data_IF_577136296786
#
_entry.id   IF_577136296786
#
_cell.length_a   1.000
_cell.length_b   1.000
_cell.length_c   1.000
_cell.angle_alpha   90.00
_cell.angle_beta   90.00
_cell.angle_gamma   90.00
#
_symmetry.space_group_name_H-M   'P 1'
#
loop_
_entity.id
_entity.type
_entity.pdbx_description
1 polymer ?
#
# COMPACT_ATOMS: atom_id res chain seq x y z
N UNK A 1 13.00 12.86 11.86
CA UNK A 1 12.69 11.72 11.68
C UNK A 1 12.73 10.75 10.42
N UNK A 2 13.81 9.82 10.62
CA UNK A 2 13.05 9.01 9.27
C UNK A 2 12.26 8.12 8.89
N UNK A 3 12.02 7.77 8.14
CA UNK A 3 11.44 6.46 7.67
C UNK A 3 11.99 5.79 6.67
N UNK A 4 11.36 4.44 6.56
CA UNK A 4 11.77 3.56 5.24
C UNK A 4 10.37 2.80 4.90
N UNK A 5 10.04 2.78 3.48
CA UNK A 5 8.84 2.09 2.88
C UNK A 5 9.70 1.06 2.37
N UNK A 6 9.42 -0.55 2.61
CA UNK A 6 9.92 -1.25 1.70
C UNK A 6 8.74 -2.40 1.13
N UNK A 7 8.90 -2.34 -0.45
CA UNK A 7 7.77 -3.09 -0.90
C UNK A 7 8.55 -5.46 -0.70
N UNK A 8 7.20 -5.50 0.16
CA UNK A 8 7.53 -6.66 0.37
C UNK A 8 6.80 -7.72 -0.31
N UNK A 9 5.62 -7.52 -1.40
CA UNK A 9 5.22 -8.30 -2.20
C UNK A 9 4.70 -7.51 -3.37
N UNK A 10 4.76 -7.73 -4.42
CA UNK A 10 4.70 -7.44 -5.68
C UNK A 10 4.93 -8.81 -6.69
N UNK A 11 4.38 -8.10 -8.13
CA UNK A 11 4.39 -9.18 -8.97
C UNK A 11 5.90 -9.40 -9.66
N UNK A 12 6.53 -8.33 -9.03
CA UNK A 12 8.35 -8.67 -9.67
C UNK A 12 8.87 -8.93 -8.29
N UNK A 13 9.95 -9.37 -8.04
CA UNK A 13 10.92 -9.21 -7.10
C UNK A 13 12.47 -8.78 -7.56
N UNK A 14 13.08 -8.58 -6.22
CA UNK A 14 14.61 -8.15 -6.76
C UNK A 14 15.67 -9.19 -7.00
N UNK A 15 15.98 -9.10 -8.31
CA UNK A 15 17.04 -9.97 -9.16
C UNK A 15 18.28 -11.26 -7.83
N UNK A 16 18.81 -11.97 -8.02
CA UNK A 16 19.02 -12.37 -7.09
C UNK A 16 19.04 -12.82 -5.34
N UNK A 17 17.85 -12.37 -5.39
CA UNK A 17 16.71 -12.83 -3.81
C UNK A 17 16.23 -14.42 -3.66
N UNK A 18 16.12 -14.44 -2.75
CA UNK A 18 14.99 -15.83 -2.76
C UNK A 18 13.81 -15.04 -2.64
N UNK A 19 13.41 -13.96 -2.82
CA UNK A 19 12.49 -13.04 -2.64
C UNK A 19 11.10 -14.21 -3.76
N UNK A 20 9.64 -14.04 -3.29
CA UNK A 20 9.14 -14.66 -4.45
C UNK A 20 8.06 -13.64 -5.06
N UNK A 21 7.98 -13.10 -6.40
CA UNK A 21 7.47 -12.01 -7.11
C UNK A 21 5.83 -13.24 -7.39
N UNK A 22 4.43 -11.99 -6.98
CA UNK A 22 3.48 -12.76 -7.00
C UNK A 22 2.13 -11.84 -7.04
N UNK A 23 1.20 -11.84 -8.18
CA UNK A 23 0.02 -11.12 -8.07
C UNK A 23 -0.03 -10.83 -6.67
N UNK A 24 -0.39 -9.29 -6.18
CA UNK A 24 -0.58 -8.55 -5.28
C UNK A 24 0.36 -7.43 -5.01
N UNK A 25 0.21 -6.65 -4.16
CA UNK A 25 0.73 -5.58 -3.23
C UNK A 25 1.01 -5.48 -1.92
N UNK A 26 2.09 -5.53 -1.24
CA UNK A 26 2.21 -4.97 0.47
C UNK A 26 3.45 -4.39 0.69
N UNK A 27 3.24 -3.61 1.39
CA UNK A 27 4.08 -2.38 1.85
C UNK A 27 4.85 -2.21 3.30
N UNK A 28 5.99 -2.58 3.56
CA UNK A 28 6.06 -2.10 5.05
C UNK A 28 6.43 -0.80 5.38
N UNK A 29 5.96 -0.06 6.39
CA UNK A 29 6.34 1.11 6.54
C UNK A 29 6.86 1.14 7.83
N UNK A 30 8.33 1.21 8.29
CA UNK A 30 8.83 1.70 9.04
C UNK A 30 9.14 3.10 9.61
N UNK A 31 8.68 3.37 10.81
CA UNK A 31 8.89 4.75 11.40
C UNK A 31 9.26 4.94 12.19
N UNK A 32 10.44 5.23 12.84
CA UNK A 32 11.39 4.82 14.38
C UNK A 32 11.15 4.04 14.81
N UNK A 33 10.40 3.21 15.75
CA UNK A 33 10.60 1.61 16.42
C UNK A 33 9.01 0.90 15.89
N UNK A 34 8.16 1.89 15.28
CA UNK A 34 6.85 1.41 14.74
C UNK A 34 6.57 0.80 13.47
N UNK A 35 5.93 -0.59 12.93
CA UNK A 35 6.05 -0.46 11.58
C UNK A 35 4.08 -0.85 10.99
N UNK A 36 4.12 -0.35 9.91
CA UNK A 36 2.61 -0.49 9.58
C UNK A 36 2.90 -1.68 8.04
N UNK A 37 1.98 -2.46 8.12
CA UNK A 37 1.46 -3.64 6.37
C UNK A 37 1.31 -2.73 5.78
N UNK A 38 0.94 -2.05 4.96
CA UNK A 38 0.26 -1.26 4.08
C UNK A 38 -0.16 -2.31 2.64
N UNK A 39 -1.37 -3.25 2.54
CA UNK A 39 -2.10 -4.31 1.91
C UNK A 39 -0.99 -5.73 2.66
N UNK A 40 -1.63 -6.75 1.76
CA UNK A 40 -1.05 -7.94 2.21
C UNK A 40 -0.52 -9.19 1.36
N UNK A 41 -1.03 -8.76 -0.45
CA UNK A 41 -0.80 -9.53 -1.46
C UNK A 41 -1.99 -10.36 -1.25
N UNK A 42 -2.15 -11.27 -2.49
CA UNK A 42 -3.34 -12.27 -2.80
C UNK A 42 -2.92 -13.67 -2.23
N UNK A 43 -1.55 -14.36 -1.95
CA UNK A 43 -1.22 -15.33 -1.00
C UNK A 43 -0.26 -14.87 0.04
N UNK A 44 -0.72 -15.61 1.49
CA UNK A 44 -0.28 -15.41 2.80
C UNK A 44 1.20 -16.04 2.91
N UNK A 45 1.19 -16.97 1.76
CA UNK A 45 2.47 -18.30 2.50
C UNK A 45 3.47 -17.31 1.24
N UNK A 46 3.51 -16.51 0.41
CA UNK A 46 4.54 -15.60 -0.56
C UNK A 46 4.66 -14.37 0.32
N UNK A 47 3.87 -13.96 1.33
CA UNK A 47 3.85 -12.53 2.16
C UNK A 47 4.88 -13.35 3.15
N UNK A 48 4.61 -14.30 3.99
CA UNK A 48 5.27 -15.04 5.22
C UNK A 48 6.59 -15.10 4.88
N UNK A 49 6.96 -15.97 3.69
CA UNK A 49 7.95 -15.92 3.31
C UNK A 49 9.00 -15.03 2.81
N UNK A 50 8.18 -13.93 1.90
CA UNK A 50 9.47 -13.29 1.73
C UNK A 50 9.65 -12.16 2.59
N UNK A 51 8.51 -11.84 3.75
CA UNK A 51 8.54 -10.84 5.06
C UNK A 51 10.16 -12.08 6.28
N UNK A 52 9.97 -13.00 6.00
CA UNK A 52 10.85 -14.10 6.61
C UNK A 52 12.33 -13.64 5.63
N UNK A 53 12.12 -13.87 4.55
CA UNK A 53 13.73 -13.58 3.69
C UNK A 53 14.26 -11.95 3.81
N UNK A 54 13.50 -11.11 4.24
CA UNK A 54 13.49 -9.66 4.72
C UNK A 54 13.61 -9.92 6.27
N UNK A 55 14.11 -10.83 6.59
CA UNK A 55 14.18 -10.86 8.46
C UNK A 55 13.38 -9.48 9.38
N UNK A 56 12.15 -9.75 8.63
CA UNK A 56 10.78 -9.25 9.47
C UNK A 56 10.00 -10.45 10.07
N UNK A 57 9.84 -10.03 11.56
CA UNK A 57 9.16 -11.01 12.43
C UNK A 57 7.55 -10.59 12.14
N UNK A 58 6.64 -11.41 11.76
CA UNK A 58 5.63 -11.01 11.72
C UNK A 58 4.67 -10.62 13.17
N UNK A 59 5.00 -10.50 14.23
CA UNK A 59 4.73 -10.29 15.56
C UNK A 59 5.43 -8.60 15.66
N UNK A 60 6.50 -8.35 15.13
CA UNK A 60 7.25 -6.89 14.92
C UNK A 60 5.91 -5.08 14.34
N UNK A 61 4.99 -6.23 13.67
CA UNK A 61 4.36 -5.37 12.72
C UNK A 61 3.13 -4.80 13.68
N UNK A 62 2.86 -3.49 13.62
CA UNK A 62 1.99 -2.93 14.85
C UNK A 62 0.76 -2.61 14.38
N UNK A 63 0.11 -2.44 12.96
CA UNK A 63 -0.75 -2.43 12.08
C UNK A 63 -0.84 -2.88 10.95
N UNK A 64 -1.85 -3.07 10.57
CA UNK A 64 -2.12 -3.35 8.77
C UNK A 64 -3.36 -2.32 8.47
N UNK A 65 -2.94 -1.91 7.55
CA UNK A 65 -3.88 -1.14 6.86
C UNK A 65 -4.17 -1.66 5.40
N UNK A 66 -5.51 -2.25 5.08
CA UNK A 66 -6.01 -2.75 3.74
C UNK A 66 -7.00 -1.14 2.75
N UNK A 67 -6.05 -1.28 1.69
CA UNK A 67 -6.11 -0.36 1.07
C UNK A 67 -7.93 0.09 0.18
N UNK A 68 -7.99 -1.37 -0.43
CA UNK A 68 -9.46 -1.48 -0.80
C UNK A 68 -9.74 -3.32 -0.75
N UNK A 69 -11.09 -3.69 -0.94
CA UNK A 69 -11.68 -4.94 -1.18
C UNK A 69 -11.42 -5.90 -2.25
N UNK A 70 -10.35 -5.95 -3.05
CA UNK A 70 -9.89 -6.34 -3.71
C UNK A 70 -8.67 -7.30 -3.18
N UNK A 71 -8.69 -8.47 -4.18
CA UNK A 71 -8.17 -9.89 -3.24
C UNK A 71 -6.42 -9.90 -3.24
N UNK A 72 -5.84 -8.83 -4.01
CA UNK A 72 -4.52 -8.67 -4.66
C UNK A 72 -4.48 -7.97 -3.42
N UNK A 73 -4.74 -6.90 -2.85
CA UNK A 73 -4.51 -6.28 -2.17
C UNK A 73 -4.94 -7.10 -0.15
N UNK A 74 -5.87 -7.94 0.01
CA UNK A 74 -6.58 -8.09 1.54
C UNK A 74 -6.30 -9.80 1.85
N UNK A 75 -6.15 -10.48 0.64
CA UNK A 75 -5.73 -12.01 1.26
C UNK A 75 -5.03 -12.21 1.36
N UNK A 76 -3.89 -12.11 1.35
CA UNK A 76 -2.63 -12.15 2.24
C UNK A 76 -2.58 -12.20 3.57
N UNK A 77 -3.70 -11.46 4.22
CA UNK A 77 -3.70 -11.18 5.98
C UNK A 77 -4.04 -12.40 6.88
N UNK A 78 -4.63 -13.66 6.35
CA UNK A 78 -4.80 -14.59 7.29
C UNK A 78 -3.21 -15.82 7.05
N UNK A 79 -2.42 -15.56 6.11
CA UNK A 79 -1.24 -16.05 6.36
C UNK A 79 -0.44 -15.29 7.25
N UNK A 80 -0.65 -14.08 7.08
CA UNK A 80 0.40 -13.12 8.31
C UNK A 80 -0.08 -13.76 9.98
N UNK A 81 -1.85 -13.26 10.17
CA UNK A 81 -2.04 -13.65 10.96
C UNK A 81 -1.62 -15.43 11.57
N UNK A 82 -1.31 -15.86 10.75
CA UNK A 82 -1.26 -17.41 10.95
C UNK A 82 0.13 -17.83 11.73
N UNK A 83 1.01 -16.93 11.47
CA UNK A 83 2.57 -17.01 12.29
C UNK A 83 2.64 -15.47 12.95
N UNK A 84 1.21 -15.30 13.66
CA UNK A 84 1.31 -13.95 14.77
C UNK A 84 1.40 -14.77 15.99
N UNK A 85 1.85 -14.23 17.08
CA UNK A 85 1.50 -15.02 18.80
C UNK A 85 0.58 -13.83 19.56
N UNK A 86 0.75 -12.93 18.91
CA UNK A 86 -0.03 -11.55 19.15
C UNK A 86 -0.92 -10.78 18.31
N UNK A 87 -2.19 -10.51 18.61
CA UNK A 87 -3.08 -9.85 17.63
C UNK A 87 -2.57 -8.25 17.65
N UNK A 88 -3.02 -7.88 16.46
CA UNK A 88 -2.81 -6.52 15.44
C UNK A 88 -3.87 -5.82 15.19
N UNK A 89 -3.65 -4.68 14.77
CA UNK A 89 -5.02 -4.05 14.48
C UNK A 89 -4.79 -3.81 12.85
N UNK A 90 -5.97 -4.13 12.64
CA UNK A 90 -6.16 -4.25 11.29
C UNK A 90 -7.87 -3.24 10.90
N UNK A 91 -6.96 -2.28 10.00
CA UNK A 91 -8.09 -1.01 9.47
C UNK A 91 -8.48 -1.70 8.23
N UNK A 92 -9.67 -1.79 7.97
CA UNK A 92 -10.16 -2.26 6.42
C UNK A 92 -11.64 -1.67 6.20
N UNK A 93 -12.27 -1.79 4.98
CA UNK A 93 -13.51 -1.84 4.88
C UNK A 93 -14.59 -2.24 5.46
N UNK A 94 -15.34 -2.19 5.79
CA UNK A 94 -16.50 -2.53 6.32
C UNK A 94 -16.83 -3.66 5.40
N UNK A 95 -17.04 -4.70 6.39
CA UNK A 95 -17.92 -5.99 5.10
C UNK A 95 -16.74 -6.96 4.40
N UNK A 96 -15.29 -6.47 4.37
CA UNK A 96 -14.29 -7.29 4.21
C UNK A 96 -14.03 -8.16 4.67
N UNK A 97 -14.32 -8.77 6.03
CA UNK A 97 -13.95 -9.49 6.50
C UNK A 97 -15.43 -9.82 7.76
N UNK A 98 -16.50 -10.62 6.75
CA UNK A 98 -17.53 -10.77 7.81
C UNK A 98 -17.10 -11.81 9.03
N UNK A 99 -17.93 -11.85 9.98
CA UNK A 99 -17.82 -12.77 11.22
C UNK A 99 -18.22 -14.05 11.32
N UNK A 100 -19.04 -14.53 9.78
CA UNK A 100 -19.50 -16.10 9.79
C UNK A 100 -19.57 -15.89 8.24
N UNK A 101 -18.47 -16.68 7.89
CA UNK A 101 -18.84 -17.49 6.71
C UNK A 101 -20.21 -18.21 5.95
N UNK A 102 -21.21 -17.96 5.79
CA UNK A 102 -22.34 -18.48 5.26
C UNK A 102 -21.72 -19.72 4.49
N UNK A 103 -22.30 -21.07 4.17
CA UNK A 103 -22.73 -21.95 4.08
C UNK A 103 -21.99 -22.06 2.07
N UNK A 104 -22.31 -20.59 2.13
CA UNK A 104 -22.34 -20.48 0.43
C UNK A 104 -21.39 -18.97 -0.02
N UNK A 105 -20.47 -18.69 1.09
CA UNK A 105 -19.88 -17.50 0.95
C UNK A 105 -18.23 -18.04 0.59
N UNK A 106 -17.93 -17.76 0.01
CA UNK A 106 -16.24 -18.32 -0.43
C UNK A 106 -15.50 -17.30 0.25
N UNK A 107 -14.78 -18.40 0.99
CA UNK A 107 -14.15 -17.59 2.41
C UNK A 107 -13.79 -16.59 2.10
N UNK A 108 -13.91 -15.36 3.04
CA UNK A 108 -13.58 -14.15 3.84
C UNK A 108 -12.10 -13.51 4.14
N UNK A 109 -11.29 -14.95 3.87
CA UNK A 109 -9.34 -14.16 3.94
C UNK A 109 -9.77 -14.36 5.37
N UNK A 110 -10.14 -14.54 6.26
CA UNK A 110 -9.56 -14.30 7.55
C UNK A 110 -10.26 -16.28 8.23
N UNK A 111 -9.15 -17.13 8.13
CA UNK A 111 -9.69 -18.38 8.77
C UNK A 111 -9.90 -17.95 10.44
N UNK A 112 -10.67 -19.03 10.79
CA UNK A 112 -11.45 -18.54 12.64
C UNK A 112 -10.38 -19.16 13.25
N UNK A 113 -9.65 -19.88 13.07
CA UNK A 113 -8.42 -20.01 14.28
C UNK A 113 -7.28 -18.63 14.19
N UNK A 114 -7.57 -17.67 13.23
CA UNK A 114 -6.50 -16.51 12.85
C UNK A 114 -7.20 -15.39 13.63
N UNK A 115 -8.73 -15.82 13.88
CA UNK A 115 -9.17 -14.17 13.78
C UNK A 115 -9.07 -13.80 14.99
N UNK A 116 -8.84 -14.55 16.23
CA UNK A 116 -7.95 -13.94 17.54
C UNK A 116 -7.01 -12.94 17.47
N UNK A 117 -5.89 -13.45 16.35
CA UNK A 117 -4.76 -12.02 16.37
C UNK A 117 -5.34 -11.39 15.30
N UNK A 118 -6.36 -10.79 14.94
CA UNK A 118 -7.27 -9.49 14.19
C UNK A 118 -8.12 -8.59 14.89
N UNK A 119 -7.62 -7.93 15.08
CA UNK A 119 -8.53 -6.33 15.74
C UNK A 119 -8.54 -5.68 14.32
N UNK A 120 -10.20 -5.87 13.87
CA UNK A 120 -11.05 -5.13 13.12
C UNK A 120 -11.59 -3.63 13.54
N UNK A 121 -10.89 -2.91 12.55
CA UNK A 121 -11.31 -1.50 12.59
C UNK A 121 -12.38 -1.29 11.46
N UNK A 122 -13.06 -0.66 11.41
CA UNK A 122 -14.14 -0.65 10.25
C UNK A 122 -14.44 1.19 9.61
N UNK A 123 -14.02 1.59 10.55
CA UNK A 123 -14.10 3.54 10.60
C UNK A 123 -13.90 4.32 9.31
N UNK A 124 -14.69 4.92 8.79
CA UNK A 124 -14.75 5.45 7.99
C UNK A 124 -14.36 7.00 7.74
N UNK A 125 -12.47 7.46 7.55
CA UNK A 125 -12.23 8.33 7.73
C UNK A 125 -10.61 8.63 7.67
N UNK A 126 -9.76 9.99 8.51
CA UNK A 126 -8.67 9.92 9.10
C UNK A 126 -8.09 9.33 10.30
N UNK A 127 -7.49 8.36 10.13
CA UNK A 127 -7.36 7.73 11.07
C UNK A 127 -5.54 7.28 11.61
N UNK A 128 -5.13 7.59 12.03
CA UNK A 128 -3.64 7.57 12.99
C UNK A 128 -3.66 6.24 13.07
N UNK A 129 -3.33 5.12 12.43
CA UNK A 129 -2.57 3.93 12.80
C UNK A 129 -1.34 3.37 13.24
N UNK A 130 -0.10 4.20 13.00
CA UNK A 130 0.28 3.98 14.01
C UNK A 130 0.90 5.70 14.10
N UNK A 131 1.95 6.35 15.01
CA UNK A 131 2.67 7.28 15.33
C UNK A 131 3.18 7.74 13.63
N UNK A 132 2.28 9.29 13.12
CA UNK A 132 2.86 9.80 12.17
C UNK A 132 2.32 8.98 10.47
N UNK A 133 1.50 7.94 10.53
CA UNK A 133 1.59 6.92 9.39
C UNK A 133 -0.38 7.17 9.63
N UNK A 134 -0.87 7.62 8.50
CA UNK A 134 -2.15 7.85 8.74
C UNK A 134 -2.76 6.96 7.37
N UNK A 135 -4.37 6.05 7.88
CA UNK A 135 -5.01 5.75 6.49
C UNK A 135 -6.31 6.90 6.49
N UNK A 136 -5.90 7.33 4.59
CA UNK A 136 -6.78 8.42 4.26
C UNK A 136 -8.95 7.97 4.80
N UNK A 137 -9.38 8.34 4.28
CA UNK A 137 -11.09 7.86 3.92
C UNK A 137 -10.84 7.25 2.87
N UNK A 138 -12.15 6.52 2.42
CA UNK A 138 -12.47 5.87 1.23
C UNK A 138 -12.60 6.78 -0.01
N UNK A 139 -11.30 7.07 -1.17
CA UNK A 139 -11.72 8.03 -2.04
C UNK A 139 -12.95 6.70 -3.19
N UNK A 140 -13.60 7.43 -3.86
CA UNK A 140 -15.07 6.59 -4.61
C UNK A 140 -14.28 7.15 -6.14
N UNK A 141 -13.23 6.06 -7.13
CA UNK A 141 -13.07 6.29 -8.03
C UNK A 141 -14.23 6.34 -9.65
N UNK A 142 -15.57 6.75 -8.82
CA UNK A 142 -16.54 6.52 -9.82
C UNK A 142 -17.06 5.05 -10.39
N UNK A 143 -16.21 4.17 -9.89
CA UNK A 143 -16.54 2.76 -11.09
C UNK A 143 -17.27 1.80 -10.09
N UNK A 144 -17.64 2.24 -8.90
CA UNK A 144 -18.14 1.30 -7.76
C UNK A 144 -17.03 0.74 -6.68
N UNK A 145 -15.27 1.13 -7.24
CA UNK A 145 -13.96 1.13 -6.46
C UNK A 145 -14.00 1.75 -5.43
N UNK A 146 -13.78 1.44 -4.31
CA UNK A 146 -13.58 2.71 -3.27
C UNK A 146 -12.08 1.95 -2.68
N UNK A 147 -10.46 3.24 -2.81
CA UNK A 147 -9.63 2.86 -2.15
C UNK A 147 -9.25 3.99 -1.24
N UNK A 148 -8.64 3.61 0.15
CA UNK A 148 -8.03 4.14 0.75
C UNK A 148 -6.24 4.42 0.52
N UNK A 149 -5.61 5.25 0.91
CA UNK A 149 -4.04 5.37 1.17
C UNK A 149 -3.68 5.25 2.28
N UNK A 150 -2.37 5.30 2.26
CA UNK A 150 -1.42 5.26 3.78
C UNK A 150 -0.70 7.00 3.34
N UNK A 151 -0.88 7.45 4.57
CA UNK A 151 0.01 8.81 4.05
C UNK A 151 0.72 8.92 5.28
N UNK A 152 2.29 9.40 5.19
CA UNK A 152 3.28 9.43 5.80
C UNK A 152 3.38 10.86 6.39
N UNK A 153 3.17 11.72 7.78
CA UNK A 153 3.63 12.69 7.75
C UNK A 153 5.13 12.56 8.34
N UNK A 154 5.53 13.18 7.63
CA UNK A 154 7.34 13.17 7.88
C UNK A 154 7.95 14.83 7.82
N UNK A 155 8.74 15.23 8.66
CA UNK A 155 9.57 16.87 8.29
C UNK A 155 9.38 17.87 7.80
N UNK A 156 9.45 16.30 6.15
CA UNK A 156 9.80 17.42 5.01
C UNK A 156 8.56 17.46 4.45
N UNK A 157 8.05 17.01 4.10
CA UNK A 157 6.55 16.57 3.48
C UNK A 157 5.88 15.15 3.95
N UNK A 158 4.79 14.90 2.72
CA UNK A 158 4.18 14.18 3.05
C UNK A 158 4.51 12.83 2.38
N UNK A 159 4.71 11.23 2.52
CA UNK A 159 4.60 10.22 1.56
C UNK A 159 3.12 9.40 1.51
N UNK A 160 3.07 8.81 0.37
CA UNK A 160 1.08 8.64 -0.52
C UNK A 160 1.65 7.06 -0.43
N UNK A 161 1.80 6.44 0.15
CA UNK A 161 1.23 4.61 -0.45
C UNK A 161 0.12 4.46 -0.91
N UNK A 162 0.12 3.90 -2.71
CA UNK A 162 -1.02 3.17 -3.09
C UNK A 162 -1.28 2.27 -3.57
N UNK A 163 -2.18 1.36 -2.81
CA UNK A 163 -2.64 -0.09 -3.25
C UNK A 163 -2.97 -0.25 -4.33
N UNK A 164 -3.44 0.43 -4.88
CA UNK A 164 -3.63 0.02 -6.79
C UNK A 164 -3.90 1.38 -7.42
N UNK A 165 -4.06 2.95 -6.71
CA UNK A 165 -4.68 4.01 -7.31
C UNK A 165 -5.41 4.21 -8.51
N UNK A 166 -6.62 3.42 -8.32
CA UNK A 166 -7.79 3.35 -9.39
C UNK A 166 -8.36 4.62 -9.93
N UNK A 167 -8.49 5.32 -8.99
CA UNK A 167 -8.99 6.67 -8.95
C UNK A 167 -8.53 7.87 -9.28
N UNK A 168 -6.80 6.95 -9.75
CA UNK A 168 -5.56 8.34 -9.95
C UNK A 168 -4.79 9.27 -8.88
N UNK A 169 -3.98 9.86 -8.84
CA UNK A 169 -3.16 10.95 -7.51
C UNK A 169 -4.18 12.03 -7.08
N UNK A 170 -4.50 12.73 -8.29
CA UNK A 170 -5.45 14.15 -7.84
C UNK A 170 -5.81 14.22 -6.21
N UNK A 171 -7.04 13.69 -6.19
CA UNK A 171 -7.48 13.52 -5.07
C UNK A 171 -6.98 13.18 -3.42
N UNK A 172 -6.32 12.18 -3.52
CA UNK A 172 -5.69 12.35 -2.86
C UNK A 172 -4.85 13.26 -2.17
N UNK A 173 -3.72 14.11 -3.42
CA UNK A 173 -3.01 13.75 -3.07
C UNK A 173 -3.47 15.79 -2.17
N UNK A 174 -4.53 16.53 -3.20
CA UNK A 174 -5.04 17.61 -2.49
C UNK A 174 -5.19 17.47 -1.33
N UNK A 175 -6.14 16.04 -0.83
CA UNK A 175 -7.07 15.83 0.62
C UNK A 175 -5.75 15.55 1.46
N UNK A 176 -4.31 15.23 1.35
CA UNK A 176 -3.39 15.32 2.32
C UNK A 176 -2.44 16.10 2.35
N UNK A 177 -2.54 17.12 1.29
CA UNK A 177 -1.71 18.08 1.42
C UNK A 177 -2.94 19.28 2.28
N UNK A 178 -4.07 19.67 2.14
CA UNK A 178 -4.61 20.76 2.56
C UNK A 178 -5.20 19.96 4.04
N UNK A 179 -5.08 18.77 4.26
CA UNK A 179 -5.06 18.03 5.78
C UNK A 179 -3.80 18.54 6.82
N UNK A 180 -2.55 18.26 6.17
CA UNK A 180 -1.61 18.48 6.91
C UNK A 180 -0.92 19.84 6.86
N UNK A 181 -1.50 20.73 5.87
CA UNK A 181 -0.68 21.80 5.14
C UNK A 181 0.78 21.74 5.44
N UNK A 182 1.32 20.50 3.94
CA UNK A 182 2.26 19.99 3.71
C UNK A 182 2.49 19.34 2.07
N UNK A 183 3.53 19.71 1.39
CA UNK A 183 3.81 19.27 -0.06
C UNK A 183 3.86 17.68 0.22
N UNK A 184 3.30 17.47 -0.97
CA UNK A 184 3.60 15.53 -1.02
C UNK A 184 4.84 15.22 -1.50
N UNK A 185 5.98 15.00 -0.97
CA UNK A 185 7.33 14.60 -1.73
C UNK A 185 7.81 13.12 -2.37
N UNK A 186 6.68 12.61 -1.67
CA UNK A 186 6.72 11.43 -2.30
C UNK A 186 5.56 10.36 -2.91
N UNK A 187 4.98 9.96 -3.62
CA UNK A 187 4.21 8.79 -4.23
C UNK A 187 4.86 7.32 -4.57
N UNK A 188 4.08 6.86 -3.90
CA UNK A 188 5.06 5.15 -3.60
C UNK A 188 3.57 4.22 -4.16
N UNK A 189 3.86 3.23 -4.90
CA UNK A 189 2.91 2.36 -5.36
C UNK A 189 2.33 1.98 -6.85
N UNK A 190 0.78 2.17 -6.83
CA UNK A 190 0.71 1.56 -7.84
C UNK A 190 -0.20 3.08 -8.64
N UNK A 191 -0.57 2.75 -9.87
CA UNK A 191 -1.60 3.97 -10.60
C UNK A 191 -2.73 3.35 -11.65
N UNK A 192 -2.65 2.07 -11.38
CA UNK A 192 -3.47 1.08 -12.00
C UNK A 192 -3.77 1.35 -13.50
N UNK A 193 -2.40 1.36 -14.26
CA UNK A 193 -2.96 2.16 -15.39
C UNK A 193 -2.48 1.23 -16.64
N UNK A 194 -2.24 -0.26 -16.13
CA UNK A 194 -1.98 -1.52 -16.86
C UNK A 194 -3.12 -1.67 -18.37
N UNK A 195 -3.94 -1.20 -18.13
CA UNK A 195 -4.79 -1.30 -18.91
C UNK A 195 -5.27 0.47 -19.46
N UNK A 196 -5.04 1.03 -19.49
CA UNK A 196 -5.19 2.53 -19.11
C UNK A 196 -4.72 2.83 -20.46
N UNK A 197 -5.15 3.62 -21.26
CA UNK A 197 -4.60 4.85 -22.61
C UNK A 197 -3.93 5.62 -22.30
N UNK A 198 -3.30 6.18 -22.97
CA UNK A 198 -1.81 7.32 -22.38
C UNK A 198 -2.16 8.38 -22.07
N UNK A 199 -3.48 8.78 -22.49
CA UNK A 199 -4.00 9.97 -22.03
C UNK A 199 -4.28 10.35 -20.47
N UNK A 200 -4.67 8.95 -19.88
CA UNK A 200 -4.85 8.40 -18.32
C UNK A 200 -3.38 8.64 -17.55
N UNK A 201 -2.48 8.29 -18.39
CA UNK A 201 -1.43 8.47 -17.94
C UNK A 201 -0.73 9.69 -18.02
N UNK A 202 -1.22 10.59 -18.84
CA UNK A 202 -0.63 12.06 -19.27
C UNK A 202 -1.26 12.80 -17.64
N UNK A 203 -2.48 12.82 -17.96
CA UNK A 203 -3.24 13.08 -16.76
C UNK A 203 -2.54 12.85 -15.19
N UNK A 204 -2.40 11.74 -14.90
CA UNK A 204 -1.79 11.95 -13.49
C UNK A 204 -0.26 11.78 -13.69
N UNK A 205 0.42 11.95 -14.88
CA UNK A 205 1.82 12.66 -14.25
C UNK A 205 1.83 14.33 -14.31
N UNK A 206 0.73 14.86 -14.88
CA UNK A 206 0.33 16.06 -14.52
C UNK A 206 -0.36 16.66 -13.23
N UNK A 207 -0.81 16.18 -12.63
CA UNK A 207 -1.00 16.02 -11.63
C UNK A 207 0.05 15.62 -10.05
N UNK A 208 0.55 14.53 -10.30
CA UNK A 208 1.90 14.49 -9.65
C UNK A 208 2.67 15.71 -9.82
N UNK A 209 3.10 16.07 -11.51
CA UNK A 209 4.06 17.18 -11.60
C UNK A 209 3.30 18.80 -10.67
N UNK A 210 1.70 19.04 -10.93
CA UNK A 210 1.33 20.36 -10.40
C UNK A 210 1.33 20.10 -8.94
N UNK A 211 1.28 18.89 -8.49
CA UNK A 211 1.45 19.07 -6.77
C UNK A 211 3.35 18.84 -6.45
N UNK A 212 3.95 18.95 -7.78
CA UNK A 212 5.63 18.99 -7.60
C UNK A 212 6.01 17.61 -6.15
N UNK A 213 5.69 16.52 -6.92
CA UNK A 213 6.13 15.37 -5.69
C UNK A 213 7.47 15.04 -6.28
N UNK A 214 8.34 15.37 -5.65
CA UNK A 214 9.50 14.76 -6.22
C UNK A 214 10.22 13.68 -6.37
N UNK A 215 9.80 12.35 -5.66
CA UNK A 215 10.23 10.58 -5.77
C UNK A 215 8.79 9.86 -6.32
N UNK A 216 8.49 9.32 -7.31
CA UNK A 216 7.85 8.68 -7.56
C UNK A 216 8.14 7.22 -7.95
N UNK A 217 7.58 6.11 -7.13
CA UNK A 217 8.02 5.00 -6.77
C UNK A 217 6.75 4.09 -7.42
N UNK A 218 6.47 3.02 -8.73
CA UNK A 218 5.75 2.22 -9.23
C UNK A 218 6.04 0.92 -9.50
N UNK A 219 5.10 0.21 -9.12
CA UNK A 219 5.04 -1.15 -8.72
C UNK A 219 4.33 -1.76 -10.31
N UNK A 220 4.17 -2.96 -10.04
CA UNK A 220 3.91 -3.64 -11.74
C UNK A 220 2.37 -3.53 -11.44
N UNK A 221 2.25 -3.26 -10.95
CA UNK A 221 0.25 -2.74 -11.17
C UNK A 221 0.00 -1.67 -12.03
N UNK A 222 1.02 -0.57 -12.06
CA UNK A 222 0.98 0.16 -12.75
C UNK A 222 0.83 -0.02 -14.29
N UNK A 223 1.61 -1.52 -14.52
CA UNK A 223 1.79 -1.88 -15.64
C UNK A 223 2.98 -0.89 -16.62
N UNK A 224 3.70 -2.14 -17.08
CA UNK A 224 4.94 -1.46 -17.78
C UNK A 224 4.59 -0.01 -18.67
N UNK A 225 4.04 -0.05 -19.56
CA UNK A 225 3.46 0.93 -20.40
C UNK A 225 2.98 2.19 -19.40
N UNK A 226 2.31 1.99 -18.53
CA UNK A 226 1.58 3.13 -18.06
C UNK A 226 2.97 3.66 -16.87
N UNK A 227 4.29 3.05 -16.77
CA UNK A 227 5.33 3.83 -16.16
C UNK A 227 6.10 3.99 -17.07
N UNK A 228 6.31 3.68 -17.94
CA UNK A 228 7.02 4.17 -19.27
C UNK A 228 6.80 5.80 -19.57
N UNK A 229 4.97 5.86 -19.72
CA UNK A 229 4.35 6.85 -19.85
C UNK A 229 4.31 8.01 -18.73
N UNK A 230 4.32 7.09 -17.56
CA UNK A 230 4.53 8.52 -16.28
C UNK A 230 6.34 8.96 -16.57
N UNK A 231 7.01 8.05 -16.72
CA UNK A 231 8.44 8.59 -16.78
C UNK A 231 8.66 9.41 -18.14
N UNK A 232 8.00 9.43 -19.38
CA UNK A 232 8.25 10.32 -19.87
C UNK A 232 7.88 11.67 -20.17
N UNK A 233 7.30 11.64 -19.26
CA UNK A 233 6.31 13.15 -18.84
C UNK A 233 6.62 13.45 -17.44
N UNK A 234 7.31 13.02 -16.44
CA UNK A 234 8.27 13.42 -15.49
C UNK A 234 9.69 13.47 -15.45
N UNK A 235 9.79 13.15 -16.78
CA UNK A 235 11.77 13.14 -16.52
C UNK A 235 12.32 11.55 -16.15
N UNK A 236 12.65 10.95 -16.12
CA UNK A 236 13.45 9.31 -16.25
C UNK A 236 13.67 9.52 -14.53
N UNK A 237 14.32 10.35 -14.45
CA UNK A 237 15.04 10.72 -13.14
C UNK A 237 14.19 9.99 -11.87
N UNK A 238 13.03 10.99 -12.50
CA UNK A 238 11.93 10.80 -11.26
C UNK A 238 10.98 9.86 -10.81
N UNK A 239 11.00 8.95 -11.31
CA UNK A 239 10.35 7.53 -11.48
C UNK A 239 11.00 6.67 -11.47
N UNK A 240 11.14 5.67 -10.98
CA UNK A 240 11.63 4.14 -10.19
C UNK A 240 10.59 2.96 -9.93
N UNK A 241 11.18 1.77 -10.14
CA UNK A 241 10.48 0.47 -9.79
C UNK A 241 10.27 0.30 -8.58
N UNK A 242 9.59 0.25 -7.94
CA UNK A 242 9.41 -0.51 -6.78
C UNK A 242 8.72 -2.02 -6.63
N UNK A 243 9.58 -2.78 -6.56
CA UNK A 243 9.09 -4.53 -6.45
C UNK A 243 9.45 -4.82 -5.16
N UNK A 244 9.49 -5.93 -5.37
CA UNK A 244 9.88 -6.83 -3.55
C UNK A 244 11.34 -6.71 -3.33
N UNK A 245 11.27 -6.26 -2.06
CA UNK A 245 12.97 -6.27 -2.18
C UNK A 245 13.66 -4.48 -2.53
N UNK A 246 12.69 -3.86 -3.32
CA UNK A 246 12.88 -2.39 -2.59
C UNK A 246 12.32 -1.82 -1.31
N UNK A 247 13.33 -0.65 -1.47
CA UNK A 247 13.19 0.10 -0.48
C UNK A 247 13.29 1.80 -0.86
N UNK A 248 12.30 2.61 -0.48
CA UNK A 248 12.90 4.05 -0.17
C UNK A 248 12.91 4.45 1.04
N UNK A 249 13.84 5.52 1.40
CA UNK A 249 14.57 5.79 2.78
C UNK A 249 14.15 7.22 2.39
N UNK A 250 13.68 7.89 3.41
CA UNK A 250 13.75 9.49 3.85
C UNK A 250 14.79 9.73 4.68
N UNK A 251 16.17 9.59 4.44
CA UNK A 251 17.35 9.61 5.52
C UNK A 251 17.22 11.62 5.76
N UNK A 252 16.75 11.75 5.15
CA UNK A 252 17.40 13.56 5.54
C UNK A 252 16.15 14.52 6.95
N UNK A 253 16.68 13.94 7.64
CA UNK A 253 16.12 14.78 8.86
C UNK A 253 16.66 16.37 9.10
#
# INVERSE_FOLDING_TARGET
MSFKVTCVYDEGAKENTSLIGAKGSAMLVDVGERRLLFDTGLRGRYLAHNLSCLGIEPDSIDAVVVSQPHPDNYRGLDGLLKERTKPVDVYAMQGMYPEKSGLLSKSSGISESNRANAILHYDDGWIEAIPRVFRTPYFDSGNGYKEAYAVIDAPRGLAILSGRGVGGPENVLTEAESRFNKRTMAFLGSLDLEKSKKPVADAYAASLAAHSVDDVYLNHRTGRNGITNVRVNLGLAGVKEFYAGFSYIDERS
#
